data_IF_429353507941
#
_entry.id   IF_429353507941
#
_cell.length_a   1.000
_cell.length_b   1.000
_cell.length_c   1.000
_cell.angle_alpha   90.00
_cell.angle_beta   90.00
_cell.angle_gamma   90.00
#
_symmetry.space_group_name_H-M   'P 1'
#
loop_
_entity.id
_entity.type
_entity.pdbx_description
1 polymer ?
#
# COMPACT_ATOMS: atom_id res chain seq x y z
N UNK A 1 7.81 16.27 14.82
CA UNK A 1 8.03 15.49 13.57
C UNK A 1 7.55 15.60 12.19
N UNK A 2 7.64 16.16 11.25
CA UNK A 2 7.36 16.62 10.04
C UNK A 2 6.17 15.14 9.22
N UNK A 3 5.17 15.33 9.17
CA UNK A 3 4.82 14.08 8.04
C UNK A 3 5.36 13.92 6.82
N UNK A 4 5.85 12.81 6.32
CA UNK A 4 6.51 12.52 5.26
C UNK A 4 4.93 12.62 3.99
N UNK A 5 5.12 13.69 3.18
CA UNK A 5 3.72 13.90 2.23
C UNK A 5 4.16 12.48 1.06
N UNK A 6 5.51 12.34 0.99
CA UNK A 6 5.78 11.27 0.04
C UNK A 6 4.95 10.14 0.26
N UNK A 7 5.00 10.09 1.19
CA UNK A 7 4.39 8.49 1.88
C UNK A 7 2.79 8.53 1.62
N UNK A 8 2.57 9.20 2.09
CA UNK A 8 0.88 9.90 1.97
C UNK A 8 0.74 9.41 0.12
N UNK A 9 1.36 10.29 -0.39
CA UNK A 9 1.19 10.68 -1.34
C UNK A 9 0.98 9.26 -2.81
N UNK A 10 1.99 8.42 -2.27
CA UNK A 10 2.32 7.44 -2.56
C UNK A 10 1.05 6.40 -2.42
N UNK A 11 0.70 6.57 -0.98
CA UNK A 11 -0.58 5.56 -0.14
C UNK A 11 -1.89 5.85 -0.86
N UNK A 12 -1.80 7.41 -1.73
CA UNK A 12 -3.45 7.61 -1.85
C UNK A 12 -3.24 7.24 -4.08
N UNK A 13 -2.07 7.14 -4.20
CA UNK A 13 -1.46 6.57 -5.78
C UNK A 13 -2.17 4.76 -5.59
N UNK A 14 -1.69 4.48 -5.00
CA UNK A 14 -1.79 3.16 -4.36
C UNK A 14 -3.15 2.49 -4.39
N UNK A 15 -3.83 3.41 -3.09
CA UNK A 15 -5.58 3.58 -3.46
C UNK A 15 -6.45 3.26 -4.58
N UNK A 16 -5.84 4.32 -5.19
CA UNK A 16 -6.61 4.49 -6.25
C UNK A 16 -6.33 3.43 -7.45
N UNK A 17 -5.35 3.20 -7.63
CA UNK A 17 -4.62 2.41 -8.69
C UNK A 17 -5.26 0.65 -8.36
N UNK A 18 -5.58 0.11 -6.83
CA UNK A 18 -6.12 -0.87 -6.16
C UNK A 18 -7.70 -1.05 -6.75
N UNK A 19 -8.05 0.65 -6.67
CA UNK A 19 -9.58 0.39 -6.76
C UNK A 19 -9.56 0.24 -8.29
N UNK A 20 -9.28 0.47 -8.96
CA UNK A 20 -9.16 0.15 -10.45
C UNK A 20 -9.22 -1.16 -10.78
N UNK A 21 -8.29 -2.08 -10.41
CA UNK A 21 -8.03 -3.34 -10.59
C UNK A 21 -9.00 -4.12 -9.17
N UNK A 22 -9.32 -4.08 -8.52
CA UNK A 22 -10.24 -4.53 -7.82
C UNK A 22 -11.78 -4.22 -8.17
N UNK A 23 -12.17 -3.31 -9.44
CA UNK A 23 -13.04 -3.04 -9.87
C UNK A 23 -13.17 -3.77 -11.30
N UNK A 24 -11.84 -4.22 -11.61
CA UNK A 24 -11.86 -4.88 -12.74
C UNK A 24 -11.76 -6.39 -12.54
N UNK A 25 -11.28 -7.02 -11.66
CA UNK A 25 -11.45 -8.52 -10.60
C UNK A 25 -12.82 -8.91 -10.38
N UNK A 26 -13.70 -7.99 -10.26
CA UNK A 26 -15.00 -8.02 -10.17
C UNK A 26 -16.15 -7.86 -11.21
N UNK A 27 -15.54 -7.49 -12.58
CA UNK A 27 -15.97 -7.12 -13.86
C UNK A 27 -16.02 -9.08 -14.45
N UNK A 28 -17.16 -9.59 -15.59
CA UNK A 28 -17.31 -10.45 -16.30
C UNK A 28 -15.78 -10.68 -16.65
N UNK A 29 -15.22 -11.85 -17.02
CA UNK A 29 -14.11 -11.87 -17.97
C UNK A 29 -13.71 -12.50 -19.27
N UNK A 30 -15.30 -13.34 -20.11
CA UNK A 30 -15.67 -13.49 -21.45
C UNK A 30 -16.57 -12.62 -21.82
N UNK A 31 -16.46 -12.34 -22.65
CA UNK A 31 -15.21 -12.32 -23.90
C UNK A 31 -14.27 -11.78 -23.91
N UNK A 32 -12.65 -11.18 -23.70
CA UNK A 32 -11.90 -10.65 -23.50
C UNK A 32 -11.68 -9.49 -24.22
N UNK A 33 -11.48 -8.23 -23.68
CA UNK A 33 -11.31 -6.98 -24.17
C UNK A 33 -10.19 -6.28 -24.20
N UNK A 34 -9.81 -5.32 -25.16
CA UNK A 34 -8.91 -4.97 -25.19
C UNK A 34 -8.36 -4.06 -23.49
N UNK A 35 -9.48 -3.41 -23.11
CA UNK A 35 -9.57 -2.98 -21.52
C UNK A 35 -9.06 -3.86 -20.70
N UNK A 36 -9.44 -5.32 -20.66
CA UNK A 36 -8.80 -6.48 -19.72
C UNK A 36 -7.20 -6.57 -20.23
N UNK A 37 -6.59 -6.41 -21.07
CA UNK A 37 -5.17 -6.65 -21.71
C UNK A 37 -4.32 -5.33 -20.76
N UNK A 38 -5.32 -4.54 -21.43
CA UNK A 38 -5.01 -2.92 -20.53
C UNK A 38 -4.37 -2.75 -19.43
N UNK A 39 -5.38 -3.31 -18.57
CA UNK A 39 -5.35 -3.46 -17.00
C UNK A 39 -4.64 -4.44 -16.41
N UNK A 40 -4.46 -5.55 -17.29
CA UNK A 40 -3.49 -6.99 -16.82
C UNK A 40 -2.22 -6.77 -17.12
N UNK A 41 -2.19 -6.08 -18.04
CA UNK A 41 -0.42 -5.44 -18.62
C UNK A 41 0.40 -4.36 -17.81
N UNK A 42 -0.63 -3.77 -17.38
CA UNK A 42 -0.17 -1.97 -16.84
C UNK A 42 -0.60 -2.41 -15.41
N UNK A 43 -1.96 -2.63 -14.83
CA UNK A 43 -2.12 -1.94 -13.75
C UNK A 43 -1.88 -3.20 -12.92
N UNK A 44 -2.48 -4.91 -12.92
CA UNK A 44 -2.76 -5.88 -12.71
C UNK A 44 -1.00 -6.37 -11.59
N UNK A 45 -1.40 -6.50 -10.44
CA UNK A 45 -0.31 -7.13 -9.36
C UNK A 45 0.91 -5.82 -9.09
N UNK A 46 0.75 -4.75 -9.35
CA UNK A 46 1.33 -3.77 -9.07
C UNK A 46 1.58 -2.76 -7.89
N UNK A 47 -0.13 -2.79 -7.59
CA UNK A 47 -0.36 -1.73 -6.58
C UNK A 47 -0.07 -2.25 -5.01
N UNK A 48 -0.56 -3.70 -5.36
CA UNK A 48 -0.64 -4.77 -3.53
C UNK A 48 0.61 -4.32 -3.44
N UNK A 49 2.31 -4.61 -4.43
CA UNK A 49 3.58 -4.32 -3.93
C UNK A 49 3.73 -3.16 -3.48
N UNK A 50 3.53 -2.21 -4.08
CA UNK A 50 3.61 -0.74 -3.34
C UNK A 50 2.87 -0.43 -1.76
N UNK A 51 1.78 -1.03 -1.78
CA UNK A 51 1.30 -1.10 -0.47
C UNK A 51 1.74 -2.02 0.54
N UNK A 52 2.21 -2.64 0.25
CA UNK A 52 3.28 -3.68 1.18
C UNK A 52 3.99 -3.37 1.64
N UNK A 53 4.75 -2.72 0.67
CA UNK A 53 5.91 -2.04 0.79
C UNK A 53 6.30 -0.62 1.84
N UNK A 54 5.17 0.06 1.41
CA UNK A 54 4.73 1.19 2.68
C UNK A 54 4.05 1.04 3.73
N UNK A 55 3.70 -0.56 3.58
CA UNK A 55 3.03 -1.13 5.08
C UNK A 55 4.13 -0.94 6.11
N UNK A 56 5.73 -1.87 5.54
CA UNK A 56 6.63 -1.74 6.51
C UNK A 56 7.36 -0.56 6.81
N UNK A 57 7.40 0.41 5.91
CA UNK A 57 7.81 1.92 5.90
C UNK A 57 7.06 1.87 7.39
N UNK A 58 5.75 1.96 7.41
CA UNK A 58 4.78 2.92 8.25
C UNK A 58 5.00 1.97 9.66
N UNK A 59 5.06 1.09 9.44
CA UNK A 59 5.50 -0.25 10.58
C UNK A 59 6.81 0.55 11.59
N UNK A 60 7.67 0.20 10.76
CA UNK A 60 9.38 1.51 11.30
C UNK A 60 8.94 2.61 11.98
N UNK A 61 8.21 3.95 11.24
CA UNK A 61 7.37 5.07 11.60
C UNK A 61 6.37 5.26 13.07
N UNK A 62 5.93 4.10 12.75
CA UNK A 62 5.17 4.22 14.21
C UNK A 62 5.91 3.13 15.37
N UNK A 63 6.57 2.46 15.31
CA UNK A 63 7.67 1.95 16.61
C UNK A 63 8.42 3.17 16.65
N UNK A 64 9.00 3.46 16.37
CA UNK A 64 9.96 4.75 16.25
C UNK A 64 9.45 5.71 17.07
N UNK A 65 8.14 5.50 16.65
CA UNK A 65 7.28 6.97 17.49
C UNK A 65 6.57 6.80 18.55
N UNK A 66 6.14 5.40 19.19
CA UNK A 66 5.73 4.82 19.90
C UNK A 66 6.53 3.95 21.08
N UNK A 67 7.38 4.08 20.93
CA UNK A 67 8.48 2.78 21.52
C UNK A 67 7.80 1.38 21.73
N UNK A 68 6.61 1.30 21.55
CA UNK A 68 5.36 0.15 22.56
C UNK A 68 5.51 -0.54 21.30
N UNK A 69 5.87 -2.23 21.23
CA UNK A 69 5.59 -2.84 20.81
C UNK A 69 4.25 -3.42 20.45
N UNK A 70 3.52 -3.47 22.48
CA UNK A 70 2.67 -3.68 22.74
C UNK A 70 1.35 -3.13 21.97
N UNK A 71 1.41 -1.62 21.45
CA UNK A 71 0.64 -0.88 20.95
C UNK A 71 0.38 -1.28 19.39
N UNK A 72 1.45 -1.72 18.64
CA UNK A 72 1.59 -2.22 17.18
C UNK A 72 1.06 -3.11 17.43
N UNK A 73 0.88 -4.57 18.14
CA UNK A 73 0.85 -5.83 18.41
C UNK A 73 -1.13 -5.41 18.28
N UNK A 74 -1.99 -4.72 19.33
CA UNK A 74 -3.41 -3.91 19.10
C UNK A 74 -3.63 -3.28 17.99
N UNK A 75 -2.80 -2.77 17.27
CA UNK A 75 -3.30 -2.19 15.65
C UNK A 75 -3.14 -2.89 14.84
N UNK A 76 -2.60 -4.34 14.72
CA UNK A 76 -2.90 -5.10 14.09
C UNK A 76 -3.86 -5.74 13.93
N UNK A 77 -4.09 -6.34 15.45
CA UNK A 77 -5.35 -7.18 15.63
C UNK A 77 -6.42 -6.63 15.66
N UNK A 78 -6.74 -5.21 15.85
CA UNK A 78 -7.81 -4.59 15.24
C UNK A 78 -7.85 -3.74 14.02
N UNK A 79 -6.80 -4.27 13.00
CA UNK A 79 -6.61 -4.18 11.55
C UNK A 79 -7.21 -5.67 10.78
N UNK A 80 -6.57 -6.88 11.65
CA UNK A 80 -7.22 -8.30 11.94
C UNK A 80 -8.67 -7.88 11.68
N UNK A 81 -9.60 -7.78 12.98
CA UNK A 81 -11.01 -7.44 13.08
C UNK A 81 -11.47 -6.45 11.98
N UNK A 82 -11.20 -5.61 11.12
CA UNK A 82 -11.73 -5.28 10.33
C UNK A 82 -11.23 -5.63 9.07
N UNK A 83 -10.56 -6.34 8.76
CA UNK A 83 -9.65 -7.46 7.63
C UNK A 83 -11.37 -8.57 7.41
N UNK A 84 -11.42 -8.93 8.95
CA UNK A 84 -12.26 -10.44 9.22
C UNK A 84 -13.63 -9.79 8.99
N UNK A 85 -14.03 -8.61 9.16
CA UNK A 85 -15.12 -7.64 9.08
C UNK A 85 -15.87 -7.45 7.63
N UNK A 86 -14.56 -7.31 6.72
CA UNK A 86 -14.92 -7.18 5.24
C UNK A 86 -14.80 -8.25 4.55
N UNK A 87 -13.94 -9.38 5.14
CA UNK A 87 -14.02 -10.66 4.24
C UNK A 87 -15.78 -11.04 4.60
N UNK A 88 -16.54 -10.65 5.36
CA UNK A 88 -17.65 -11.18 5.15
C UNK A 88 -18.51 -10.52 3.59
N UNK A 89 -18.17 -9.46 2.99
CA UNK A 89 -18.78 -9.16 2.62
C UNK A 89 -18.03 -8.87 0.91
N UNK A 90 -16.34 -9.64 1.06
CA UNK A 90 -15.94 -8.90 0.37
C UNK A 90 -14.36 -9.84 -0.13
N UNK A 91 -14.49 -11.16 -0.87
CA UNK A 91 -13.13 -12.20 -0.40
C UNK A 91 -12.03 -11.92 -0.66
N UNK A 92 -12.16 -10.81 -1.55
CA UNK A 92 -10.94 -10.57 -2.02
C UNK A 92 -10.11 -9.23 -1.46
N UNK A 93 -10.27 -9.23 -0.07
CA UNK A 93 -9.64 -8.56 0.67
C UNK A 93 -8.39 -8.75 1.42
N UNK A 94 -7.27 -7.56 1.63
CA UNK A 94 -6.03 -7.69 2.01
C UNK A 94 -5.48 -7.68 3.30
N UNK A 95 -6.51 -6.97 4.30
CA UNK A 95 -6.03 -6.31 5.70
C UNK A 95 -6.22 -7.67 6.41
N UNK A 96 -6.44 -8.60 6.15
CA UNK A 96 -6.50 -9.83 7.12
C UNK A 96 -4.91 -9.99 7.25
N UNK A 97 -4.58 -10.59 5.58
CA UNK A 97 -3.06 -11.10 5.09
C UNK A 97 -2.51 -9.88 5.82
N UNK A 98 -2.58 -8.66 5.85
CA UNK A 98 -1.36 -7.76 6.43
C UNK A 98 -1.21 -7.41 7.70
N UNK A 99 -2.41 -7.89 8.59
CA UNK A 99 -2.80 -8.27 10.03
C UNK A 99 -1.57 -9.12 10.55
N UNK A 100 -1.72 -10.26 10.18
CA UNK A 100 -1.43 -11.85 10.14
C UNK A 100 0.09 -11.87 9.96
N UNK A 101 0.64 -11.14 8.64
CA UNK A 101 1.79 -10.83 8.12
C UNK A 101 3.06 -10.05 9.45
N UNK A 102 1.97 -8.82 9.44
CA UNK A 102 2.82 -8.18 10.24
C UNK A 102 2.85 -8.61 11.50
N UNK A 103 1.98 -9.56 12.01
CA UNK A 103 2.46 -9.72 13.62
C UNK A 103 3.65 -10.87 13.18
N UNK A 104 3.34 -11.99 12.68
CA UNK A 104 4.18 -12.99 11.85
C UNK A 104 5.87 -12.21 11.71
N UNK A 105 5.73 -11.47 11.16
CA UNK A 105 7.26 -11.38 9.95
C UNK A 105 7.44 -9.78 10.59
N UNK A 106 6.95 -8.86 10.57
CA UNK A 106 7.43 -7.22 11.11
C UNK A 106 7.69 -7.81 12.66
N UNK A 107 7.28 -7.67 13.48
CA UNK A 107 6.94 -8.06 14.69
C UNK A 107 8.65 -8.45 15.33
N UNK A 108 8.57 -9.58 14.57
CA UNK A 108 10.12 -10.88 14.86
C UNK A 108 11.37 -9.87 14.25
N UNK A 109 10.88 -9.19 13.37
CA UNK A 109 12.15 -8.48 12.53
C UNK A 109 12.43 -7.32 12.98
N UNK A 110 11.63 -6.71 14.11
CA UNK A 110 11.67 -5.84 14.71
C UNK A 110 12.78 -5.52 16.41
N UNK A 111 12.40 -6.95 16.52
CA UNK A 111 13.29 -7.78 17.68
C UNK A 111 14.71 -7.46 17.29
N UNK A 112 14.84 -8.45 16.30
CA UNK A 112 16.26 -8.90 15.58
C UNK A 112 17.01 -7.61 15.15
N UNK A 113 16.60 -6.82 14.13
CA UNK A 113 17.05 -5.33 13.69
C UNK A 113 17.43 -4.51 15.41
N UNK A 114 16.84 -4.37 16.04
CA UNK A 114 16.79 -4.03 17.44
C UNK A 114 18.14 -4.43 18.50
N UNK A 115 18.52 -5.38 17.99
CA UNK A 115 19.12 -6.71 18.73
C UNK A 115 20.81 -6.12 18.20
N UNK A 116 20.42 -6.22 16.53
CA UNK A 116 22.22 -6.03 15.55
C UNK A 116 22.25 -4.32 15.83
N UNK A 117 21.40 -3.53 16.24
CA UNK A 117 21.64 -2.50 16.16
C UNK A 117 22.26 -1.55 17.37
N UNK A 118 22.05 -2.55 18.72
CA UNK A 118 22.32 -2.95 19.76
C UNK A 118 23.99 -3.23 19.96
N UNK A 119 24.10 -4.07 18.79
CA UNK A 119 26.05 -5.05 18.73
C UNK A 119 26.60 -4.12 17.94
N UNK A 120 26.19 -2.99 17.29
CA UNK A 120 27.19 -2.64 16.56
C UNK A 120 26.63 -1.14 16.22
N UNK A 121 26.40 0.07 17.84
CA UNK A 121 25.81 1.50 17.82
C UNK A 121 26.78 2.39 17.00
N UNK A 122 26.28 2.81 15.84
CA UNK A 122 26.86 3.98 14.53
C UNK A 122 27.27 3.33 13.30
N UNK A 123 27.03 2.13 13.44
CA UNK A 123 27.07 1.34 11.66
C UNK A 123 25.89 1.54 10.82
N UNK A 124 26.21 2.21 10.12
CA UNK A 124 25.11 2.28 9.07
C UNK A 124 24.36 1.07 8.18
N UNK A 125 25.25 -0.01 8.63
CA UNK A 125 25.02 -1.27 8.34
C UNK A 125 24.15 -2.33 9.65
N UNK A 126 24.06 -1.39 10.41
CA UNK A 126 23.66 -2.41 11.84
C UNK A 126 22.09 -2.70 12.00
N UNK A 127 21.42 -2.87 10.96
CA UNK A 127 19.92 -2.84 11.01
C UNK A 127 19.04 -3.47 9.66
N UNK A 128 19.83 -2.06 9.28
CA UNK A 128 18.74 -2.56 7.31
C UNK A 128 19.41 -3.09 6.41
N UNK A 129 20.33 -3.09 6.49
CA UNK A 129 20.62 -3.84 5.34
C UNK A 129 20.65 -5.42 5.77
N UNK A 130 20.82 -5.79 6.45
CA UNK A 130 20.19 -7.46 6.93
C UNK A 130 18.73 -7.77 6.68
N UNK A 131 18.09 -6.81 6.97
CA UNK A 131 16.30 -6.81 6.60
C UNK A 131 16.10 -6.88 5.39
N UNK A 132 16.80 -5.73 4.62
CA UNK A 132 16.53 -5.61 3.16
C UNK A 132 17.00 -6.55 2.43
N UNK A 133 17.96 -7.40 2.66
CA UNK A 133 18.78 -8.83 1.77
C UNK A 133 17.22 -9.57 2.29
N UNK A 134 17.11 -10.32 3.31
CA UNK A 134 16.17 -10.96 4.07
C UNK A 134 14.66 -10.74 3.19
N UNK A 135 14.29 -9.21 3.20
CA UNK A 135 13.08 -8.52 2.27
C UNK A 135 13.10 -9.06 0.82
N UNK A 136 14.62 -9.08 0.02
CA UNK A 136 14.85 -9.85 -1.12
C UNK A 136 14.61 -10.92 -1.43
N UNK A 137 15.41 -11.68 -0.63
CA UNK A 137 15.54 -13.04 -0.45
C UNK A 137 14.33 -13.66 -0.41
N UNK A 138 13.31 -13.27 0.34
CA UNK A 138 11.92 -13.58 0.67
C UNK A 138 11.02 -13.63 -0.54
N UNK A 139 10.98 -12.25 -1.35
CA UNK A 139 10.42 -11.78 -2.34
C UNK A 139 11.07 -13.01 -3.54
N UNK A 140 12.01 -13.05 -3.82
CA UNK A 140 12.83 -13.90 -5.02
C UNK A 140 12.28 -15.27 -4.62
N UNK A 141 12.20 -15.59 -3.55
CA UNK A 141 11.56 -17.40 -3.03
C UNK A 141 10.36 -17.22 -3.25
N UNK A 142 9.41 -16.40 -3.02
CA UNK A 142 7.78 -15.87 -3.08
C UNK A 142 7.96 -16.14 -4.36
N UNK A 143 8.34 -15.40 -5.53
CA UNK A 143 7.99 -15.25 -6.37
C UNK A 143 7.96 -16.84 -7.38
N UNK A 144 9.38 -17.25 -7.43
CA UNK A 144 9.72 -18.70 -7.74
C UNK A 144 8.90 -19.68 -7.22
N UNK A 145 7.64 -19.36 -6.00
CA UNK A 145 6.17 -19.48 -5.38
C UNK A 145 5.34 -20.07 -6.30
N UNK A 146 5.22 -18.92 -7.34
CA UNK A 146 3.65 -18.14 -7.78
C UNK A 146 3.60 -16.77 -7.24
N UNK A 147 4.19 -16.16 -6.47
CA UNK A 147 3.57 -14.80 -6.07
C UNK A 147 2.67 -15.02 -4.95
N UNK A 148 1.68 -13.89 -5.43
CA UNK A 148 0.73 -13.68 -4.74
C UNK A 148 0.82 -13.38 -3.24
N UNK A 149 0.12 -13.86 -2.34
CA UNK A 149 0.04 -13.26 -0.64
C UNK A 149 1.45 -13.49 -0.61
N UNK A 150 2.43 -14.65 -1.03
CA UNK A 150 3.41 -14.58 -0.31
C UNK A 150 4.42 -13.75 -0.44
N UNK A 151 4.30 -12.50 -1.71
CA UNK A 151 5.30 -11.61 -1.56
C UNK A 151 4.97 -10.69 -0.35
N UNK A 152 3.94 -10.39 0.28
CA UNK A 152 4.08 -9.22 1.42
C UNK A 152 4.77 -9.67 2.52
N UNK A 153 4.96 -10.77 2.85
CA UNK A 153 6.13 -10.46 3.81
C UNK A 153 7.93 -9.63 3.69
N UNK A 154 8.33 -10.67 2.35
CA UNK A 154 9.07 -9.86 1.80
C UNK A 154 9.18 -8.79 1.35
N UNK A 155 7.97 -7.95 1.00
CA UNK A 155 8.30 -6.51 0.45
C UNK A 155 7.58 -5.74 1.99
N UNK A 156 7.20 -6.10 3.20
CA UNK A 156 7.19 -5.62 4.33
C UNK A 156 8.77 -5.24 4.70
N UNK A 157 9.53 -6.61 4.53
CA UNK A 157 10.80 -6.28 4.95
C UNK A 157 11.84 -5.05 3.80
N UNK A 158 11.28 -5.44 2.67
CA UNK A 158 12.26 -4.78 1.97
C UNK A 158 11.95 -2.80 2.19
N UNK A 159 10.03 -2.89 2.67
CA UNK A 159 9.60 -1.40 2.95
C UNK A 159 10.83 -0.64 4.55
N UNK A 160 10.92 -1.91 5.29
CA UNK A 160 11.52 -1.88 6.81
C UNK A 160 13.27 -1.78 6.64
N UNK A 161 13.51 -2.37 5.47
CA UNK A 161 14.59 -1.75 5.13
C UNK A 161 15.14 -0.48 4.78
N UNK A 162 14.52 -0.39 4.18
CA UNK A 162 14.39 1.06 2.84
C UNK A 162 14.13 1.85 3.77
N UNK A 163 12.92 2.02 4.97
CA UNK A 163 13.12 3.32 5.51
C UNK A 163 14.28 3.74 6.75
N UNK A 164 15.18 2.14 6.87
CA UNK A 164 16.27 2.21 7.62
C UNK A 164 17.55 2.89 7.10
N UNK A 165 17.65 2.55 6.11
CA UNK A 165 19.10 2.74 4.75
C UNK A 165 18.85 4.40 4.51
N UNK A 166 17.42 4.71 4.33
CA UNK A 166 17.89 5.84 3.63
C UNK A 166 17.75 6.66 2.33
N UNK A 167 18.14 5.94 1.61
CA UNK A 167 18.82 5.59 0.56
C UNK A 167 18.33 7.20 0.10
N UNK A 168 19.56 8.12 -0.98
CA UNK A 168 19.55 9.49 -1.39
C UNK A 168 18.77 9.33 -2.14
N UNK A 169 18.03 10.55 -2.69
CA UNK A 169 16.84 10.79 -4.06
C UNK A 169 17.51 10.48 -5.48
N UNK A 170 18.86 10.87 -5.30
CA UNK A 170 20.06 10.74 -6.37
C UNK A 170 19.75 9.20 -7.11
N UNK A 171 19.50 8.60 -6.77
CA UNK A 171 18.70 6.77 -6.83
C UNK A 171 17.95 6.88 -7.65
N UNK A 172 16.82 7.97 -7.18
CA UNK A 172 15.30 7.61 -8.05
C UNK A 172 15.02 7.59 -9.24
N UNK A 173 16.02 8.53 -10.02
CA UNK A 173 15.93 8.50 -11.40
C UNK A 173 16.58 7.13 -12.23
N UNK A 174 17.82 6.84 -11.81
CA UNK A 174 18.06 5.23 -11.84
C UNK A 174 17.42 4.28 -11.67
N UNK A 175 17.09 3.85 -10.74
CA UNK A 175 16.36 3.24 -10.41
C UNK A 175 14.59 3.15 -10.83
N UNK A 176 14.05 4.09 -11.37
CA UNK A 176 12.62 4.42 -12.46
C UNK A 176 13.29 4.20 -13.43
N UNK A 177 14.35 4.49 -14.55
CA UNK A 177 14.82 3.89 -15.88
C UNK A 177 14.96 2.54 -15.77
N UNK A 178 15.66 2.02 -14.32
CA UNK A 178 16.03 0.47 -14.69
C UNK A 178 14.76 -0.32 -14.76
N UNK A 179 13.75 0.10 -13.31
CA UNK A 179 12.59 -0.87 -13.21
C UNK A 179 11.34 -0.58 -14.42
N UNK A 180 11.46 0.50 -14.92
CA UNK A 180 10.33 1.17 -16.19
C UNK A 180 11.10 0.08 -17.65
N UNK A 181 12.38 0.26 -17.73
CA UNK A 181 13.15 -0.33 -18.82
C UNK A 181 12.64 -2.55 -18.63
N UNK A 182 12.59 -2.54 -17.10
CA UNK A 182 12.93 -4.17 -16.83
C UNK A 182 10.98 -4.44 -17.06
N UNK A 183 10.14 -3.53 -16.37
CA UNK A 183 8.80 -3.60 -16.47
C UNK A 183 8.63 -3.85 -17.82
N UNK A 184 8.83 -2.99 -18.68
CA UNK A 184 8.25 -3.06 -20.24
C UNK A 184 8.70 -4.05 -21.39
N UNK A 185 9.89 -4.96 -20.84
CA UNK A 185 10.32 -5.83 -21.56
C UNK A 185 10.25 -6.95 -21.20
N UNK A 186 9.76 -7.41 -19.74
CA UNK A 186 9.39 -8.23 -19.29
C UNK A 186 7.49 -8.50 -19.63
N UNK A 187 6.86 -7.50 -19.48
CA UNK A 187 5.39 -7.47 -20.21
C UNK A 187 5.43 -7.58 -21.49
N UNK A 188 5.92 -7.41 -22.35
CA UNK A 188 6.12 -7.36 -23.72
C UNK A 188 6.52 -9.05 -24.17
N UNK A 189 7.51 -9.61 -23.53
CA UNK A 189 7.78 -10.84 -23.16
C UNK A 189 6.52 -11.97 -22.89
N UNK A 190 6.38 -11.38 -21.99
CA UNK A 190 4.98 -12.12 -21.30
C UNK A 190 3.66 -12.10 -22.32
N UNK A 191 3.38 -10.81 -22.92
CA UNK A 191 2.11 -10.39 -23.67
C UNK A 191 2.39 -11.30 -25.22
N UNK A 192 3.77 -11.54 -25.43
CA UNK A 192 4.61 -12.10 -26.99
C UNK A 192 4.43 -14.08 -26.64
N UNK A 193 4.28 -14.19 -25.63
CA UNK A 193 4.13 -15.86 -25.08
C UNK A 193 2.46 -16.24 -25.16
N UNK A 194 1.69 -15.27 -25.95
CA UNK A 194 0.29 -15.36 -25.74
C UNK A 194 -0.45 -14.98 -24.27
N UNK A 195 0.05 -14.53 -23.57
CA UNK A 195 -0.11 -13.53 -22.77
C UNK A 195 -1.87 -13.75 -21.83
N UNK A 196 -1.79 -14.62 -21.16
CA UNK A 196 -3.38 -14.73 -20.16
C UNK A 196 -3.37 -15.90 -18.81
N UNK A 197 -3.96 -15.61 -18.35
CA UNK A 197 -4.52 -16.86 -17.51
C UNK A 197 -4.27 -18.23 -17.99
N UNK A 198 -2.70 -18.96 -17.46
CA UNK A 198 -2.78 -19.85 -17.80
C UNK A 198 -1.83 -20.46 -19.02
N UNK A 199 -1.45 -18.75 -19.62
CA UNK A 199 -0.69 -19.44 -21.16
C UNK A 199 0.64 -18.83 -20.77
N UNK A 200 1.20 -18.16 -19.70
CA UNK A 200 2.63 -17.77 -20.04
C UNK A 200 2.91 -18.39 -18.49
N UNK A 201 4.85 -17.93 -18.14
CA UNK A 201 5.49 -18.52 -17.27
C UNK A 201 4.88 -17.29 -16.07
N UNK A 202 3.97 -17.47 -14.83
CA UNK A 202 3.92 -16.65 -13.84
C UNK A 202 4.83 -15.99 -13.28
N UNK A 203 6.03 -16.25 -13.74
CA UNK A 203 7.15 -15.80 -12.73
C UNK A 203 7.55 -15.00 -13.23
N UNK A 204 7.50 -14.78 -15.11
CA UNK A 204 8.20 -13.79 -16.01
C UNK A 204 6.88 -12.26 -15.62
N UNK A 205 5.66 -12.64 -15.44
CA UNK A 205 4.43 -12.06 -14.78
C UNK A 205 4.88 -11.07 -14.05
N UNK A 206 4.82 -11.63 -12.72
CA UNK A 206 5.59 -11.82 -11.34
C UNK A 206 6.63 -10.69 -11.16
N UNK A 207 7.55 -10.84 -11.84
CA UNK A 207 8.32 -9.83 -11.70
C UNK A 207 8.58 -8.98 -12.56
N UNK A 208 7.62 -8.92 -13.93
CA UNK A 208 7.39 -7.79 -14.17
C UNK A 208 6.27 -6.85 -14.08
N UNK A 209 5.73 -7.47 -12.98
CA UNK A 209 4.66 -6.97 -11.72
C UNK A 209 5.65 -6.07 -10.76
N UNK A 210 6.35 -6.44 -10.18
CA UNK A 210 7.31 -6.02 -8.99
C UNK A 210 8.25 -4.85 -9.81
N UNK A 211 8.87 -5.06 -10.83
CA UNK A 211 9.54 -4.02 -11.86
C UNK A 211 8.02 -3.05 -12.19
N UNK A 212 7.53 -3.16 -12.18
CA UNK A 212 6.09 -2.17 -12.82
C UNK A 212 5.99 -1.23 -11.42
N UNK A 213 5.69 -2.46 -9.97
CA UNK A 213 5.43 -1.17 -8.77
C UNK A 213 6.80 -0.39 -8.24
N UNK A 214 7.77 -0.77 -8.63
CA UNK A 214 8.99 -0.29 -8.50
C UNK A 214 8.90 1.10 -9.50
N UNK A 215 8.64 1.13 -10.48
CA UNK A 215 8.61 1.93 -11.32
C UNK A 215 7.71 2.95 -10.89
N UNK A 216 6.46 2.83 -10.79
CA UNK A 216 5.32 3.41 -10.75
C UNK A 216 5.66 4.19 -8.72
N UNK A 217 6.75 3.63 -7.94
CA UNK A 217 6.99 3.96 -6.61
C UNK A 217 7.87 5.51 -7.31
N UNK A 218 8.93 4.99 -7.58
CA UNK A 218 9.91 5.70 -8.29
C UNK A 218 9.37 6.82 -9.05
N UNK A 219 8.92 6.56 -10.50
CA UNK A 219 8.05 7.78 -11.08
C UNK A 219 7.13 8.32 -10.15
N UNK A 220 6.20 8.28 -9.25
CA UNK A 220 5.61 8.99 -9.09
C UNK A 220 6.39 10.26 -7.69
N UNK A 221 7.30 9.77 -7.01
CA UNK A 221 8.03 10.40 -6.63
C UNK A 221 9.18 11.22 -6.98
N UNK A 222 9.42 11.24 -8.22
CA UNK A 222 9.84 11.82 -9.18
C UNK A 222 9.40 13.21 -9.58
N UNK A 223 8.23 12.57 -10.10
CA UNK A 223 7.05 13.90 -10.50
C UNK A 223 6.11 14.75 -9.67
N UNK A 224 6.60 14.10 -8.30
CA UNK A 224 5.40 14.52 -7.42
C UNK A 224 5.44 15.94 -7.02
N UNK A 225 4.65 17.00 -7.79
CA UNK A 225 4.55 18.30 -7.59
C UNK A 225 3.38 18.53 -6.36
N UNK A 226 3.50 19.58 -6.27
CA UNK A 226 2.41 20.32 -4.69
C UNK A 226 1.21 20.13 -5.28
N UNK A 227 0.35 20.34 -6.90
CA UNK A 227 -0.41 19.88 -6.98
C UNK A 227 -0.88 18.78 -7.00
N UNK A 228 -0.07 17.93 -7.18
CA UNK A 228 0.01 16.44 -7.75
C UNK A 228 -0.43 16.01 -5.89
N UNK A 229 0.18 16.28 -5.02
CA UNK A 229 0.78 15.94 -3.57
C UNK A 229 -0.77 16.32 -3.17
N UNK A 230 -1.22 17.78 -3.51
CA UNK A 230 -2.51 18.13 -3.12
C UNK A 230 -3.45 17.36 -3.44
N UNK A 231 -3.58 16.31 -4.44
CA UNK A 231 -4.74 15.67 -5.06
C UNK A 231 -4.66 14.06 -4.16
N UNK A 232 -3.40 13.60 -4.26
CA UNK A 232 -3.06 12.33 -3.66
C UNK A 232 -2.83 12.13 -1.90
N UNK A 233 -2.05 13.00 -1.16
CA UNK A 233 -2.26 13.26 0.13
C UNK A 233 -3.43 12.85 0.54
N UNK A 234 -4.53 13.37 0.48
CA UNK A 234 -5.84 13.26 1.21
C UNK A 234 -6.53 12.05 1.07
N UNK A 235 -6.16 11.56 0.13
CA UNK A 235 -6.52 10.17 -0.35
C UNK A 235 -5.81 8.87 0.99
N UNK A 236 -4.67 8.92 0.26
CA UNK A 236 -3.49 8.34 1.30
C UNK A 236 -3.86 7.91 2.63
N UNK A 237 -3.60 9.89 3.60
CA UNK A 237 -3.90 9.98 4.56
C UNK A 237 -5.89 9.27 5.27
N UNK A 238 -6.52 8.77 4.05
CA UNK A 238 -8.09 8.04 4.54
C UNK A 238 -7.52 6.80 4.13
N UNK A 239 -6.73 6.00 3.54
CA UNK A 239 -6.45 4.70 2.71
C UNK A 239 -7.01 4.09 3.15
N UNK A 240 -7.41 3.64 4.72
CA UNK A 240 -8.35 2.33 5.08
C UNK A 240 -9.84 2.85 4.79
N UNK A 241 -10.25 4.01 5.36
CA UNK A 241 -11.85 4.63 4.53
C UNK A 241 -11.75 4.47 3.30
N UNK A 242 -11.12 4.85 2.77
CA UNK A 242 -11.22 4.87 0.99
C UNK A 242 -11.03 3.06 0.39
N UNK A 243 -9.97 2.95 1.13
CA UNK A 243 -10.46 0.98 0.90
C UNK A 243 -11.43 0.54 0.95
N UNK A 244 -11.79 0.28 2.22
CA UNK A 244 -13.11 -0.28 2.88
C UNK A 244 -14.65 0.23 1.86
N UNK A 245 -14.63 1.87 1.58
CA UNK A 245 -15.60 2.61 0.76
C UNK A 245 -14.97 2.02 -0.28
N UNK A 246 -14.19 1.76 -1.23
CA UNK A 246 -14.24 1.39 -2.36
C UNK A 246 -14.54 -0.01 -2.99
N UNK A 247 -14.39 -1.14 -1.83
CA UNK A 247 -14.77 -2.46 -2.06
C UNK A 247 -16.31 -2.52 -1.60
N UNK A 248 -16.63 -1.70 -0.93
CA UNK A 248 -18.62 -1.25 -0.82
C UNK A 248 -19.34 -1.30 -2.02
N UNK A 249 -18.41 -0.43 -2.69
CA UNK A 249 -19.01 0.55 -4.15
C UNK A 249 -19.01 -0.57 -4.69
N UNK A 250 -17.49 -1.39 -4.95
CA UNK A 250 -17.79 -2.44 -5.98
C UNK A 250 -18.67 -3.46 -5.55
N UNK A 251 -18.87 -4.02 -4.52
CA UNK A 251 -19.63 -4.85 -4.45
C UNK A 251 -21.42 -4.43 -4.50
N UNK A 252 -21.65 -2.77 -4.39
CA UNK A 252 -23.29 -2.31 -4.80
C UNK A 252 -23.11 -2.28 -6.49
N UNK A 253 -22.28 -2.28 -7.34
CA UNK A 253 -22.13 -2.31 -8.48
C UNK A 253 -22.16 -3.76 -9.61
N UNK A 254 -22.12 -4.52 -8.55
CA UNK A 254 -21.33 -5.96 -9.22
C UNK A 254 -22.29 -6.45 -10.39
N UNK A 255 -23.86 -5.90 -10.69
CA UNK A 255 -24.79 -6.42 -11.72
C UNK A 255 -23.88 -5.50 -12.62
N UNK A 256 -24.04 -4.28 -12.92
CA UNK A 256 -23.66 -3.99 -14.72
C UNK A 256 -21.77 -4.16 -14.07
N UNK A 257 -21.31 -4.56 -13.57
CA UNK A 257 -19.51 -4.43 -13.69
C UNK A 257 -19.63 -6.36 -14.35
N UNK A 258 -20.90 -7.54 -14.19
CA UNK A 258 -20.90 -8.13 -14.71
C UNK A 258 -21.12 -8.40 -15.99
N UNK A 259 -22.56 -7.40 -16.45
CA UNK A 259 -23.58 -7.97 -17.20
C UNK A 259 -22.41 -7.35 -18.65
N UNK A 260 -21.94 -5.87 -18.04
CA UNK A 260 -21.14 -4.95 -19.69
C UNK A 260 -19.86 -6.15 -20.06
N UNK A 261 -20.51 -6.46 -21.08
CA UNK A 261 -19.65 -6.62 -22.12
C UNK A 261 -18.26 -6.02 -22.52
N UNK A 262 -18.47 -4.93 -22.36
CA UNK A 262 -17.42 -3.87 -23.16
C UNK A 262 -16.63 -3.19 -21.90
N UNK A 263 -16.21 -3.63 -20.71
CA UNK A 263 -15.93 -3.04 -19.75
C UNK A 263 -15.77 -1.78 -19.29
N UNK A 264 -16.76 -0.87 -20.25
CA UNK A 264 -16.75 0.67 -19.60
C UNK A 264 -17.13 0.94 -18.16
N UNK A 265 -18.12 0.03 -17.72
CA UNK A 265 -18.52 -0.05 -16.12
C UNK A 265 -17.44 0.09 -15.54
N UNK A 266 -16.09 -1.21 -16.13
CA UNK A 266 -15.02 -1.11 -14.36
C UNK A 266 -14.40 0.51 -14.85
N UNK A 267 -14.22 1.29 -15.94
CA UNK A 267 -13.82 2.28 -16.05
C UNK A 267 -14.45 3.61 -15.32
N UNK A 268 -15.52 3.23 -15.70
CA UNK A 268 -16.56 4.52 -14.86
C UNK A 268 -16.88 3.93 -13.42
N UNK A 269 -16.84 3.00 -13.29
CA UNK A 269 -17.13 2.92 -11.33
C UNK A 269 -15.87 3.53 -10.56
N UNK A 270 -14.60 2.81 -11.23
CA UNK A 270 -13.39 3.20 -10.73
C UNK A 270 -12.96 4.45 -10.66
N UNK A 271 -13.06 5.00 -11.89
CA UNK A 271 -12.77 6.73 -12.15
C UNK A 271 -14.02 7.28 -10.82
N UNK A 272 -14.98 7.12 -11.08
CA UNK A 272 -16.24 8.08 -10.45
C UNK A 272 -15.82 7.90 -8.98
N UNK A 273 -15.45 6.80 -8.16
CA UNK A 273 -15.25 6.61 -6.80
C UNK A 273 -14.22 7.59 -6.42
N UNK A 274 -12.76 6.85 -7.20
CA UNK A 274 -11.61 7.76 -6.99
C UNK A 274 -11.87 9.01 -7.00
N UNK A 275 -12.60 9.67 -8.06
CA UNK A 275 -12.92 10.99 -7.85
C UNK A 275 -13.54 11.50 -6.77
N UNK A 276 -15.00 10.61 -6.29
CA UNK A 276 -15.47 10.65 -5.14
C UNK A 276 -14.73 10.55 -4.02
N UNK A 277 -13.62 9.87 -4.22
CA UNK A 277 -12.83 9.70 -2.50
C UNK A 277 -11.89 10.60 -2.53
N UNK A 278 -11.40 11.36 -3.54
CA UNK A 278 -10.43 12.36 -3.57
C UNK A 278 -11.16 13.87 -2.86
N UNK A 279 -12.37 14.22 -4.00
CA UNK A 279 -13.39 15.23 -2.93
C UNK A 279 -13.46 15.26 -1.55
N UNK A 280 -14.34 14.01 -1.40
CA UNK A 280 -14.46 13.75 -0.17
C UNK A 280 -13.25 13.58 1.40
N UNK A 281 -12.25 13.60 0.21
CA UNK A 281 -10.63 13.00 1.33
C UNK A 281 -9.90 14.56 1.42
N UNK A 282 -10.31 15.15 0.47
CA UNK A 282 -10.02 16.48 0.72
C UNK A 282 -10.65 17.50 1.88
N UNK A 283 -12.43 17.38 1.30
CA UNK A 283 -13.23 18.10 1.89
C UNK A 283 -13.14 18.09 3.53
N UNK A 284 -12.81 16.42 3.83
CA UNK A 284 -13.13 15.61 5.51
C UNK A 284 -11.89 16.11 5.90
N UNK A 285 -10.30 16.28 5.42
CA UNK A 285 -9.72 16.33 6.06
C UNK A 285 -9.47 18.59 6.22
N UNK A 286 -9.92 19.27 5.77
CA UNK A 286 -10.53 20.40 6.32
C UNK A 286 -10.67 20.38 7.66
N UNK A 287 -11.91 19.68 7.85
CA UNK A 287 -12.78 19.64 9.47
C UNK A 287 -11.97 18.92 9.95
N UNK A 288 -11.20 17.47 9.78
CA UNK A 288 -10.99 16.71 10.64
C UNK A 288 -9.71 15.68 10.65
N UNK A 289 -8.67 15.52 11.92
CA UNK A 289 -7.44 15.27 11.62
C UNK A 289 -6.93 14.17 11.02
N UNK A 290 -7.91 12.99 10.94
CA UNK A 290 -8.17 12.01 10.71
C UNK A 290 -9.76 11.16 9.92
N UNK A 291 -9.23 10.19 9.09
CA UNK A 291 -10.32 9.76 8.12
C UNK A 291 -11.41 8.77 9.36
N UNK A 292 -12.60 8.53 9.34
CA UNK A 292 -13.40 8.04 9.67
C UNK A 292 -13.00 7.09 10.16
N UNK A 293 -12.47 5.42 8.99
CA UNK A 293 -12.52 4.41 10.33
C UNK A 293 -10.77 4.90 10.44
N UNK A 294 -10.01 5.35 9.97
CA UNK A 294 -8.29 5.48 10.85
C UNK A 294 -8.57 6.07 12.36
N UNK A 295 -9.68 6.85 12.43
CA UNK A 295 -10.08 7.25 13.51
C UNK A 295 -10.18 6.46 14.44
N UNK A 296 -11.14 5.64 14.50
CA UNK A 296 -11.72 4.78 15.01
C UNK A 296 -11.06 3.72 15.34
N UNK A 297 -10.05 3.10 13.70
CA UNK A 297 -8.87 2.33 14.61
C UNK A 297 -7.79 2.78 15.48
N UNK A 298 -7.20 4.36 15.35
CA UNK A 298 -6.65 4.74 16.56
C UNK A 298 -7.46 4.96 17.79
N UNK A 299 -8.39 5.37 18.02
CA UNK A 299 -9.01 5.13 19.69
C UNK A 299 -9.13 3.86 20.03
N UNK A 300 -9.34 2.71 18.85
CA UNK A 300 -9.20 1.41 19.39
C UNK A 300 -7.62 0.76 19.59
N UNK A 301 -6.77 1.29 18.77
CA UNK A 301 -5.59 1.06 19.88
C UNK A 301 -5.19 1.51 20.75
N UNK A 302 -5.54 2.82 21.32
CA UNK A 302 -5.33 3.80 22.58
C UNK A 302 -6.00 3.43 23.38
N UNK A 303 -7.35 2.82 23.30
CA UNK A 303 -8.58 2.35 23.97
C UNK A 303 -9.01 3.72 24.64
N UNK A 304 -8.71 4.82 24.32
CA UNK A 304 -9.43 6.12 24.33
C UNK A 304 -9.49 7.02 23.14
N UNK A 305 -10.48 7.82 23.78
CA UNK A 305 -11.26 8.92 22.18
C UNK A 305 -10.11 10.54 22.17
N UNK A 306 -9.28 9.96 20.79
CA UNK A 306 -8.82 10.74 20.29
C UNK A 306 -9.24 11.53 19.61
N UNK A 307 -8.74 13.24 20.00
CA UNK A 307 -9.67 14.44 19.36
C UNK A 307 -9.40 14.27 17.53
N UNK A 308 -10.63 14.42 17.17
CA UNK A 308 -10.35 14.14 15.74
C UNK A 308 -10.97 15.54 15.23
N UNK A 309 -11.97 16.53 15.67
CA UNK A 309 -11.81 17.92 14.85
C UNK A 309 -11.28 18.63 15.20
N UNK A 310 -10.61 19.48 13.81
CA UNK A 310 -9.85 20.48 14.19
C UNK A 310 -10.55 22.05 14.63
N UNK A 311 -9.87 22.08 15.99
CA UNK A 311 -9.89 23.53 16.27
C UNK A 311 -9.91 24.97 15.36
N UNK A 312 -10.78 25.40 15.35
CA UNK A 312 -10.95 26.76 14.21
C UNK A 312 -9.55 28.04 15.12
N UNK A 313 -8.75 28.16 14.83
CA UNK A 313 -7.83 29.00 14.65
C UNK A 313 -6.87 29.16 15.85
N UNK A 314 -6.75 28.48 16.74
CA UNK A 314 -5.53 28.73 17.86
C UNK A 314 -4.38 27.76 18.04
N UNK A 315 -4.11 26.95 17.27
CA UNK A 315 -3.48 25.25 17.76
C UNK A 315 -2.51 25.28 16.65
N UNK A 316 -1.74 25.82 16.03
CA UNK A 316 -0.85 25.26 15.27
C UNK A 316 0.18 25.01 15.36
N UNK A 317 0.20 25.81 16.75
CA UNK A 317 1.90 25.61 17.44
C UNK A 317 1.75 24.83 18.67
N UNK A 318 0.51 24.04 18.97
CA UNK A 318 0.40 23.28 20.40
C UNK A 318 1.59 21.94 19.87
N UNK A 319 2.65 21.41 20.35
CA UNK A 319 2.79 20.00 20.15
C UNK A 319 2.00 18.70 20.53
N UNK A 320 1.68 17.88 20.16
CA UNK A 320 0.38 17.25 20.45
C UNK A 320 0.82 16.31 21.87
N UNK A 321 0.09 16.38 22.74
CA UNK A 321 0.34 15.42 24.02
C UNK A 321 1.04 14.53 23.54
N UNK A 322 2.07 14.05 23.97
CA UNK A 322 2.64 12.62 23.74
C UNK A 322 1.94 11.46 23.93
N UNK A 323 1.43 10.45 23.20
CA UNK A 323 0.34 9.42 23.74
C UNK A 323 0.86 8.29 24.45
N UNK A 324 2.11 8.72 24.61
CA UNK A 324 3.67 7.70 25.26
C UNK A 324 3.84 7.37 26.67
N UNK A 325 3.93 8.88 27.57
CA UNK A 325 3.88 8.67 29.18
C UNK A 325 3.12 8.36 29.98
N UNK A 326 2.74 7.41 30.88
CA UNK A 326 1.88 7.31 32.39
C UNK A 326 1.56 8.76 33.03
#
# INVERSE_FOLDING_TARGET
MTRIRELDALRGFAVGGIMLVNTWQHAAHEPRTGIDWTIEALFQSRFYPIFSLLFGISFVLFLDRTRSRWALVRRLLWLLCFGLAQHTFYEGEVLTDYALYGLAVLLPASLLSSGLAALRPGSFLGGGLPVLVLGVAATVWATARGAGPLLIPGLFLIGMGLMRLRPPRRLLAPAFAVSALASALLTATWAGVGGGPGAGDWTVYSVAALAGAAAYTTGVLLVLRPWLSALLEPLGRMALTNYVTGTAVIVLCTTPLKTDPTRWSVLAVALTTVVAQVLFSGWWLTRYRYGPLEWIWRCLTWFRRVPNRLESGRDHNRPLPDPGLP
#
